data_IF_008437128531
#
_entry.id   IF_008437128531
#
_cell.length_a   1.000
_cell.length_b   1.000
_cell.length_c   1.000
_cell.angle_alpha   90.00
_cell.angle_beta   90.00
_cell.angle_gamma   90.00
#
_symmetry.space_group_name_H-M   'P 1'
#
loop_
_entity.id
_entity.type
_entity.pdbx_description
1 polymer ?
#
# COMPACT_ATOMS: atom_id res chain seq x y z
N UNK A 1 0.28 -27.95 -7.70
CA UNK A 1 0.56 -26.56 -7.81
C UNK A 1 -0.74 -25.56 -6.54
N UNK A 2 0.27 -24.72 -5.41
CA UNK A 2 -0.41 -24.07 -4.53
C UNK A 2 -1.32 -22.97 -5.29
N UNK A 3 -2.83 -22.76 -4.87
CA UNK A 3 -3.73 -22.10 -5.35
C UNK A 3 -3.16 -20.60 -5.68
N UNK A 4 -2.20 -20.20 -4.68
CA UNK A 4 -1.76 -18.59 -4.96
C UNK A 4 -0.46 -18.85 -6.62
N UNK A 5 -0.13 -20.08 -6.86
CA UNK A 5 0.77 -19.88 -8.07
C UNK A 5 0.12 -19.80 -9.42
N UNK A 6 -1.49 -20.64 -9.09
CA UNK A 6 -1.86 -20.74 -9.96
C UNK A 6 -2.66 -19.34 -10.31
N UNK A 7 -2.57 -18.26 -9.42
CA UNK A 7 -3.58 -16.66 -9.44
C UNK A 7 -2.62 -15.82 -9.87
N UNK A 8 -0.74 -16.11 -10.18
CA UNK A 8 0.24 -15.36 -10.29
C UNK A 8 0.41 -15.72 -11.81
N UNK A 9 0.10 -16.86 -12.11
CA UNK A 9 0.36 -17.65 -13.58
C UNK A 9 0.54 -16.59 -14.70
N UNK A 10 -1.00 -15.34 -14.77
CA UNK A 10 -1.47 -14.66 -15.98
C UNK A 10 -0.29 -13.54 -15.92
N UNK A 11 0.35 -13.45 -14.69
CA UNK A 11 0.94 -11.60 -14.42
C UNK A 11 2.13 -12.00 -14.06
N UNK A 12 2.97 -13.21 -14.34
CA UNK A 12 4.36 -13.67 -14.04
C UNK A 12 5.15 -12.26 -14.00
N UNK A 13 5.17 -12.46 -15.54
CA UNK A 13 6.47 -11.58 -15.81
C UNK A 13 6.51 -10.03 -15.33
N UNK A 14 4.93 -9.37 -15.59
CA UNK A 14 4.47 -8.20 -14.87
C UNK A 14 4.95 -8.10 -13.41
N UNK A 15 4.66 -9.37 -12.30
CA UNK A 15 5.02 -8.87 -11.23
C UNK A 15 6.58 -9.34 -11.52
N UNK A 16 7.57 -9.25 -11.71
CA UNK A 16 8.78 -9.29 -11.57
C UNK A 16 9.24 -8.34 -12.18
N UNK A 17 8.70 -7.29 -13.01
CA UNK A 17 8.71 -6.22 -13.33
C UNK A 17 8.73 -4.82 -12.07
N UNK A 18 7.15 -4.89 -11.46
CA UNK A 18 7.23 -4.14 -10.30
C UNK A 18 8.00 -5.04 -9.47
N UNK A 19 8.38 -5.88 -9.08
CA UNK A 19 9.36 -6.66 -7.90
C UNK A 19 10.87 -5.75 -8.52
N UNK A 20 11.74 -5.44 -9.71
CA UNK A 20 12.28 -4.92 -10.19
C UNK A 20 12.41 -3.51 -9.71
N UNK A 21 10.87 -2.86 -10.04
CA UNK A 21 10.70 -1.44 -9.51
C UNK A 21 10.57 -0.84 -8.32
N UNK A 22 10.12 -2.06 -7.32
CA UNK A 22 9.72 -1.81 -6.25
C UNK A 22 11.11 -1.98 -5.12
N UNK A 23 12.17 -2.97 -5.77
CA UNK A 23 13.46 -3.35 -4.62
C UNK A 23 14.44 -2.07 -5.84
N UNK A 24 14.27 -1.08 -6.49
CA UNK A 24 15.04 -0.36 -6.83
C UNK A 24 15.58 0.62 -5.31
N UNK A 25 16.73 1.15 -4.95
CA UNK A 25 17.16 1.44 -4.22
C UNK A 25 16.42 3.06 -4.03
N UNK A 26 16.15 3.56 -2.69
CA UNK A 26 15.57 4.63 -2.36
C UNK A 26 16.11 5.91 -2.11
N UNK A 27 17.24 5.69 -1.52
CA UNK A 27 18.45 6.45 -1.28
C UNK A 27 19.85 6.12 -1.09
N UNK A 28 20.88 6.36 -1.80
CA UNK A 28 21.75 6.57 -2.59
C UNK A 28 23.02 7.08 -1.26
N UNK A 29 22.04 7.84 -0.44
CA UNK A 29 23.19 8.81 0.45
C UNK A 29 22.89 8.96 1.90
N UNK A 30 21.93 7.87 2.25
CA UNK A 30 21.81 7.66 3.89
C UNK A 30 21.75 6.23 4.38
N UNK A 31 22.88 5.75 4.94
CA UNK A 31 22.82 4.15 5.50
C UNK A 31 21.81 4.02 6.57
N UNK A 32 21.20 4.89 7.48
CA UNK A 32 20.24 4.26 8.64
C UNK A 32 19.29 4.14 7.64
N UNK A 33 18.82 5.29 6.69
CA UNK A 33 17.29 4.83 5.81
C UNK A 33 18.12 3.25 5.24
N UNK A 34 18.54 3.34 4.59
CA UNK A 34 19.19 2.13 4.00
C UNK A 34 18.80 1.03 4.69
N UNK A 35 19.76 0.68 5.93
CA UNK A 35 19.09 -0.20 6.87
C UNK A 35 18.05 -0.86 7.34
N UNK A 36 17.06 0.77 7.44
CA UNK A 36 15.53 0.47 7.55
C UNK A 36 14.61 0.26 6.68
N UNK A 37 15.02 0.52 5.23
CA UNK A 37 14.45 -0.25 4.07
C UNK A 37 14.75 -1.52 3.63
N UNK A 38 15.57 -1.80 3.77
CA UNK A 38 16.19 -3.18 4.10
C UNK A 38 15.25 -4.05 5.18
N UNK A 39 15.33 -3.30 6.29
CA UNK A 39 14.53 -4.76 7.64
C UNK A 39 13.18 -4.36 6.76
N UNK A 40 12.98 -3.50 6.39
CA UNK A 40 11.18 -3.01 5.86
C UNK A 40 11.11 -4.63 4.62
N UNK A 41 11.77 -4.44 3.58
CA UNK A 41 11.79 -5.37 2.26
C UNK A 41 12.35 -6.99 2.94
N UNK A 42 12.36 -7.29 3.92
CA UNK A 42 12.96 -8.41 4.22
C UNK A 42 11.51 -8.75 4.98
N UNK A 43 10.94 -7.91 5.24
CA UNK A 43 9.21 -8.65 5.52
C UNK A 43 8.28 -9.41 4.35
N UNK A 44 8.55 -10.29 3.89
CA UNK A 44 8.33 -11.07 2.68
C UNK A 44 6.57 -10.98 2.63
N UNK A 45 5.63 -10.24 2.49
CA UNK A 45 4.36 -10.48 2.69
C UNK A 45 4.07 -11.15 1.33
N UNK A 46 2.36 -11.49 1.08
CA UNK A 46 1.93 -12.37 0.06
C UNK A 46 1.66 -11.25 -1.19
N UNK A 47 2.08 -9.97 -1.07
CA UNK A 47 2.21 -9.22 -2.32
C UNK A 47 0.60 -8.89 -2.94
N UNK A 48 -0.11 -9.00 -2.55
CA UNK A 48 -2.01 -9.38 -2.50
C UNK A 48 -1.99 -8.01 -3.37
N UNK A 49 -1.73 -7.19 -2.76
CA UNK A 49 -2.29 -5.75 -3.26
C UNK A 49 -1.59 -5.48 -4.66
N UNK A 50 -0.22 -5.67 -4.98
CA UNK A 50 0.19 -5.43 -6.38
C UNK A 50 -0.25 -6.12 -7.26
N UNK A 51 -0.32 -8.15 -6.87
CA UNK A 51 -1.43 -8.59 -7.72
C UNK A 51 -2.78 -8.53 -8.43
N UNK A 52 -3.32 -7.77 -7.24
CA UNK A 52 -4.71 -7.42 -7.27
C UNK A 52 -5.12 -6.15 -8.44
N UNK A 53 -3.68 -5.39 -8.53
CA UNK A 53 -3.79 -4.10 -9.28
C UNK A 53 -3.37 -4.69 -11.09
N UNK A 54 -2.66 -5.83 -10.83
CA UNK A 54 -2.00 -6.29 -11.95
C UNK A 54 -3.09 -7.17 -12.95
N UNK A 55 -3.74 -8.16 -11.85
CA UNK A 55 -4.31 -8.54 -12.22
C UNK A 55 -6.14 -7.90 -13.07
N UNK A 56 -6.32 -7.09 -12.41
CA UNK A 56 -7.63 -6.35 -12.45
C UNK A 56 -6.94 -5.28 -14.39
N UNK A 57 -5.92 -4.90 -14.04
CA UNK A 57 -5.68 -3.85 -15.48
C UNK A 57 -5.03 -5.45 -16.44
N UNK A 58 -4.69 -6.39 -16.53
CA UNK A 58 -5.24 -7.41 -17.37
C UNK A 58 -6.53 -7.88 -17.73
N UNK A 59 -6.98 -7.90 -17.19
CA UNK A 59 -9.01 -7.81 -17.34
C UNK A 59 -9.53 -6.90 -18.44
N UNK A 60 -8.56 -5.60 -18.27
CA UNK A 60 -8.95 -4.44 -19.34
C UNK A 60 -8.05 -4.33 -20.55
N UNK A 61 -7.02 -4.71 -20.62
CA UNK A 61 -6.00 -4.28 -21.24
C UNK A 61 -4.43 -4.72 -20.45
N UNK A 62 -3.31 -4.47 -21.14
CA UNK A 62 -2.16 -4.47 -21.59
C UNK A 62 -1.67 -4.12 -20.21
N UNK A 63 -0.91 -4.60 -19.00
CA UNK A 63 -0.22 -3.86 -18.19
C UNK A 63 0.75 -3.06 -18.23
N UNK A 64 0.97 -1.48 -17.99
CA UNK A 64 1.69 -0.38 -18.82
C UNK A 64 2.59 0.09 -17.23
N UNK A 65 3.14 0.70 -18.08
CA UNK A 65 4.54 1.44 -17.27
C UNK A 65 3.48 2.45 -15.74
N UNK A 66 2.46 2.97 -16.33
CA UNK A 66 1.60 3.41 -15.17
C UNK A 66 0.99 2.82 -14.30
N UNK A 67 0.74 1.22 -14.71
CA UNK A 67 0.10 0.09 -13.87
C UNK A 67 1.00 -0.12 -12.85
N UNK A 68 2.48 -0.39 -13.47
CA UNK A 68 3.49 -0.75 -12.22
C UNK A 68 3.87 0.05 -11.24
N UNK A 69 3.87 1.74 -11.61
CA UNK A 69 4.12 2.73 -10.58
C UNK A 69 2.73 2.70 -10.08
N UNK A 70 1.36 2.69 -10.05
CA UNK A 70 0.34 2.65 -9.21
C UNK A 70 0.74 1.39 -8.46
N UNK A 71 0.99 0.38 -8.86
CA UNK A 71 1.01 -0.81 -8.38
C UNK A 71 2.19 -0.59 -7.08
N UNK A 72 3.47 -0.02 -7.20
CA UNK A 72 4.44 0.31 -6.18
C UNK A 72 3.37 1.08 -5.11
N UNK A 73 3.28 2.70 -5.60
CA UNK A 73 2.38 3.49 -4.78
C UNK A 73 1.27 3.37 -3.59
N UNK A 74 0.85 1.92 -3.85
CA UNK A 74 -0.21 1.42 -3.16
C UNK A 74 0.59 0.64 -2.32
N UNK A 75 1.46 -0.08 -2.51
CA UNK A 75 2.19 -1.04 -1.95
C UNK A 75 3.02 -0.49 -0.60
N UNK A 76 3.91 0.96 -1.05
CA UNK A 76 4.98 2.00 -0.40
C UNK A 76 3.61 2.55 0.62
N UNK A 77 2.46 3.16 0.05
CA UNK A 77 1.10 3.91 0.79
C UNK A 77 0.86 3.08 2.19
N UNK A 78 0.68 1.47 1.74
CA UNK A 78 0.08 0.50 2.96
C UNK A 78 1.35 0.28 3.75
N UNK A 79 2.82 0.56 3.38
CA UNK A 79 4.05 -0.21 4.13
C UNK A 79 4.07 0.99 4.77
N UNK A 80 4.10 2.26 4.54
CA UNK A 80 4.21 3.30 5.45
C UNK A 80 3.44 3.35 6.50
N UNK A 81 1.75 3.21 5.97
CA UNK A 81 0.82 2.86 6.99
C UNK A 81 1.66 1.92 8.58
N UNK A 82 1.51 0.63 8.07
CA UNK A 82 1.89 -0.51 8.72
C UNK A 82 3.40 -0.03 9.71
N UNK A 83 3.91 0.65 9.18
CA UNK A 83 5.13 1.37 9.87
C UNK A 83 5.04 2.50 11.30
N UNK A 84 3.85 3.39 10.52
CA UNK A 84 2.94 4.18 11.73
C UNK A 84 2.25 3.29 12.60
N UNK A 85 1.51 2.47 11.93
CA UNK A 85 0.48 1.77 12.74
C UNK A 85 1.96 0.59 14.25
N UNK A 86 2.66 0.33 14.09
CA UNK A 86 3.92 -0.46 14.58
C UNK A 86 3.81 0.68 16.16
N UNK A 87 3.97 2.01 15.37
CA UNK A 87 4.22 2.80 16.37
C UNK A 87 3.19 3.34 16.98
N UNK A 88 2.32 3.70 16.63
CA UNK A 88 0.66 3.87 17.54
C UNK A 88 0.66 3.03 18.71
N UNK A 89 0.33 1.42 17.68
CA UNK A 89 0.06 0.68 18.69
C UNK A 89 1.27 -0.10 19.34
N UNK A 90 2.36 1.06 19.38
CA UNK A 90 3.25 0.09 20.49
C UNK A 90 3.96 -1.30 20.72
N UNK A 91 4.25 -1.34 19.42
CA UNK A 91 4.13 -3.19 18.92
C UNK A 91 5.59 -2.89 18.84
N UNK A 92 5.75 -4.41 19.22
CA UNK A 92 7.42 -4.76 19.13
C UNK A 92 7.51 -5.77 17.85
N UNK A 93 6.57 -6.52 17.45
CA UNK A 93 6.34 -7.51 16.69
C UNK A 93 5.60 -7.61 15.18
N UNK A 94 6.15 -7.61 14.04
CA UNK A 94 5.01 -7.87 13.30
C UNK A 94 5.09 -8.68 12.66
N UNK A 95 4.39 -9.89 12.14
CA UNK A 95 4.55 -11.12 11.03
C UNK A 95 5.86 -11.99 11.38
N UNK A 96 5.87 -12.06 12.84
CA UNK A 96 7.20 -13.12 13.13
C UNK A 96 8.28 -12.59 13.00
N UNK A 97 8.97 -10.64 12.80
CA UNK A 97 9.88 -9.92 13.10
C UNK A 97 9.81 -9.21 14.04
N UNK A 98 10.65 -8.24 14.15
CA UNK A 98 11.18 -7.14 14.88
C UNK A 98 10.20 -5.83 14.23
N UNK A 99 9.60 -5.29 15.09
CA UNK A 99 8.73 -3.67 14.17
C UNK A 99 10.16 -2.94 13.66
N UNK A 100 9.53 -2.07 13.34
CA UNK A 100 11.05 -0.91 12.82
C UNK A 100 11.41 -0.18 14.12
N UNK A 101 10.30 0.33 14.99
CA UNK A 101 10.42 0.82 16.26
C UNK A 101 11.12 0.12 17.49
N UNK A 102 11.02 -1.29 17.24
CA UNK A 102 11.64 -2.14 18.52
C UNK A 102 13.50 -1.92 18.19
N UNK A 103 13.85 -2.02 16.75
CA UNK A 103 14.96 -2.13 16.15
C UNK A 103 15.27 -0.38 16.32
N UNK A 104 14.82 0.41 15.70
CA UNK A 104 15.69 1.60 15.61
C UNK A 104 15.04 2.80 16.24
N UNK A 105 13.68 3.11 17.17
CA UNK A 105 13.22 3.37 18.20
C UNK A 105 11.81 4.56 16.79
N UNK A 106 11.36 4.75 17.93
CA UNK A 106 10.15 4.97 17.37
C UNK A 106 10.32 6.68 16.62
N UNK A 107 11.11 7.34 16.51
CA UNK A 107 11.50 8.68 15.80
C UNK A 107 12.65 8.44 14.76
N UNK A 108 13.07 6.89 14.59
CA UNK A 108 13.50 6.47 12.56
C UNK A 108 12.01 5.74 12.56
N UNK A 109 10.93 5.21 13.21
CA UNK A 109 10.01 4.45 12.55
C UNK A 109 8.95 5.73 11.40
N UNK A 110 8.90 6.97 12.49
CA UNK A 110 7.94 8.39 12.12
C UNK A 110 8.49 8.67 10.70
N UNK A 111 9.91 9.12 10.54
CA UNK A 111 10.73 9.71 9.59
C UNK A 111 10.71 8.01 8.61
N UNK A 112 11.20 6.90 8.52
CA UNK A 112 10.91 6.02 7.46
C UNK A 112 9.25 5.99 7.02
N UNK A 113 8.48 5.95 8.12
CA UNK A 113 7.03 5.80 7.08
C UNK A 113 6.53 7.21 6.45
N UNK A 114 7.81 8.11 6.67
CA UNK A 114 7.02 9.78 5.88
C UNK A 114 7.73 9.57 4.41
N UNK A 115 8.74 9.05 4.86
CA UNK A 115 9.82 8.73 3.58
C UNK A 115 8.81 7.94 2.38
N UNK A 116 8.83 6.63 3.17
CA UNK A 116 8.08 5.65 2.21
C UNK A 116 6.55 6.25 1.54
N UNK A 117 6.09 7.23 2.53
CA UNK A 117 4.23 7.87 2.29
C UNK A 117 5.06 8.97 1.04
N UNK A 118 6.23 9.43 0.78
CA UNK A 118 6.12 10.85 0.17
C UNK A 118 6.94 9.87 -0.67
N UNK A 119 7.58 8.92 -0.50
CA UNK A 119 7.67 8.19 -2.44
C UNK A 119 6.93 7.53 -3.21
N UNK A 120 5.41 7.23 -2.17
CA UNK A 120 4.48 6.28 -2.55
C UNK A 120 4.31 7.72 -3.74
N UNK A 121 3.71 8.67 -3.35
CA UNK A 121 3.56 9.96 -3.69
C UNK A 121 4.36 10.10 -4.90
N UNK A 122 5.68 10.09 -4.92
CA UNK A 122 6.55 9.95 -6.24
C UNK A 122 5.88 8.92 -7.17
N UNK A 123 5.98 7.93 -6.82
CA UNK A 123 5.52 6.95 -8.00
C UNK A 123 3.80 6.95 -8.35
N UNK A 124 2.91 7.80 -8.01
CA UNK A 124 1.82 8.47 -8.03
C UNK A 124 2.15 8.99 -8.93
N UNK A 125 2.46 9.98 -9.03
CA UNK A 125 2.89 11.18 -10.09
C UNK A 125 3.61 10.55 -11.36
N UNK A 126 4.05 9.80 -10.84
CA UNK A 126 4.93 8.44 -12.41
C UNK A 126 4.14 8.18 -13.28
N UNK A 127 2.57 7.97 -13.15
CA UNK A 127 1.95 7.24 -13.41
C UNK A 127 1.21 8.01 -14.47
N UNK A 128 1.39 9.92 -14.45
CA UNK A 128 1.10 10.84 -15.24
C UNK A 128 -0.38 10.68 -15.65
N UNK A 129 -1.26 10.09 -14.40
CA UNK A 129 -2.69 10.43 -14.69
C UNK A 129 -3.45 11.22 -12.99
N UNK A 130 -4.06 11.61 -13.36
CA UNK A 130 -4.31 13.05 -12.22
C UNK A 130 -5.01 12.37 -11.11
N UNK A 131 -6.04 10.89 -11.95
CA UNK A 131 -6.94 10.70 -11.29
C UNK A 131 -6.41 9.68 -10.15
N UNK A 132 -5.04 8.65 -10.63
CA UNK A 132 -4.45 8.16 -9.81
C UNK A 132 -3.93 8.66 -8.06
N UNK A 133 -3.31 9.70 -8.80
CA UNK A 133 -2.74 11.07 -7.85
C UNK A 133 -3.41 11.15 -6.63
N UNK A 134 -4.90 11.87 -7.47
CA UNK A 134 -6.60 12.25 -6.42
C UNK A 134 -6.49 10.90 -5.68
N UNK A 135 -6.56 10.00 -5.82
CA UNK A 135 -6.77 8.01 -5.33
C UNK A 135 -6.44 8.19 -4.30
N UNK A 136 -4.60 7.91 -4.61
CA UNK A 136 -3.67 7.56 -3.72
C UNK A 136 -3.71 9.08 -2.62
N UNK A 137 -3.61 9.84 -2.94
CA UNK A 137 -3.67 11.25 -1.48
C UNK A 137 -4.79 11.09 -0.99
N UNK A 138 -6.28 10.77 -1.48
CA UNK A 138 -7.67 10.65 -0.39
C UNK A 138 -7.46 9.11 0.22
N UNK A 139 -6.78 7.77 -0.26
CA UNK A 139 -6.77 6.93 0.43
C UNK A 139 -5.94 7.29 1.74
N UNK A 140 -4.95 7.86 1.54
CA UNK A 140 -3.75 8.63 2.64
C UNK A 140 -4.74 9.23 3.87
N UNK A 141 -5.79 10.13 3.64
CA UNK A 141 -6.31 10.99 4.42
C UNK A 141 -7.58 9.40 4.86
N UNK A 142 -8.11 8.43 3.91
CA UNK A 142 -9.25 7.79 4.74
C UNK A 142 -8.14 6.38 5.71
N UNK A 143 -6.99 5.87 5.68
CA UNK A 143 -6.22 5.17 6.43
C UNK A 143 -6.28 5.94 7.45
N UNK A 144 -5.96 6.84 7.79
CA UNK A 144 -5.39 7.88 8.94
C UNK A 144 -6.63 8.48 10.12
N UNK A 145 -7.97 9.15 9.30
CA UNK A 145 -8.97 8.84 9.76
C UNK A 145 -9.34 7.16 10.08
N UNK A 146 -9.39 6.28 9.59
CA UNK A 146 -9.84 5.12 10.11
C UNK A 146 -8.98 4.94 11.34
N UNK A 147 -7.84 4.65 11.51
CA UNK A 147 -6.93 4.72 12.78
C UNK A 147 -7.35 5.99 13.71
N UNK A 148 -7.22 7.16 13.52
CA UNK A 148 -8.07 8.12 14.46
C UNK A 148 -9.47 7.68 15.33
N UNK A 149 -10.61 7.27 13.87
CA UNK A 149 -11.79 6.89 14.68
C UNK A 149 -11.73 5.36 15.52
N UNK A 150 -10.64 4.75 15.27
CA UNK A 150 -10.29 3.03 15.69
C UNK A 150 -9.73 3.74 17.64
N UNK A 151 -9.09 4.76 17.61
CA UNK A 151 -8.12 5.49 18.73
C UNK A 151 -9.21 6.17 19.94
N UNK A 152 -9.96 6.79 18.70
CA UNK A 152 -11.52 7.43 19.30
C UNK A 152 -11.90 6.25 20.04
N UNK A 153 -12.80 5.87 19.58
CA UNK A 153 -13.54 4.70 20.31
C UNK A 153 -13.35 3.33 21.03
N UNK A 154 -12.26 3.55 21.36
CA UNK A 154 -11.51 3.04 22.01
C UNK A 154 -11.20 3.86 23.48
N UNK A 155 -10.69 5.17 23.45
CA UNK A 155 -10.74 6.08 24.61
C UNK A 155 -12.12 6.14 25.09
N UNK A 156 -13.00 6.11 24.40
CA UNK A 156 -14.68 6.52 24.30
C UNK A 156 -15.31 5.57 25.01
N UNK A 157 -14.56 4.05 25.07
CA UNK A 157 -15.59 3.03 25.04
C UNK A 157 -16.75 2.73 24.59
N UNK A 158 -16.84 3.65 22.95
CA UNK A 158 -17.78 3.69 22.29
C UNK A 158 -17.83 2.37 21.10
N UNK A 159 -18.33 1.06 21.47
CA UNK A 159 -18.47 -0.18 20.63
C UNK A 159 -19.88 -0.06 20.11
N UNK A 160 -19.81 -0.03 18.81
CA UNK A 160 -20.68 0.11 18.08
C UNK A 160 -20.78 -0.82 16.72
N UNK A 161 -21.48 -1.64 16.01
CA UNK A 161 -21.51 -2.43 15.49
C UNK A 161 -21.08 -1.73 14.07
N UNK A 162 -21.66 -0.44 13.89
CA UNK A 162 -22.09 0.57 12.68
C UNK A 162 -20.14 0.95 12.42
N UNK A 163 -19.92 1.26 13.91
CA UNK A 163 -18.74 2.64 13.78
C UNK A 163 -17.18 1.22 13.63
N UNK A 164 -18.06 -0.13 14.21
CA UNK A 164 -16.94 -1.15 13.25
C UNK A 164 -16.27 -1.42 12.32
N UNK A 165 -17.26 -1.68 11.34
CA UNK A 165 -17.24 -1.53 9.74
C UNK A 165 -17.14 -0.17 8.94
N UNK A 166 -17.06 1.00 9.95
CA UNK A 166 -16.58 2.28 8.81
C UNK A 166 -15.35 2.15 9.51
N UNK A 167 -14.39 1.75 10.52
CA UNK A 167 -13.00 1.55 10.48
C UNK A 167 -12.49 0.42 9.87
N UNK A 168 -13.33 -0.71 9.56
CA UNK A 168 -12.96 -1.28 8.57
C UNK A 168 -13.05 -1.19 7.29
N UNK A 169 -14.09 -0.44 6.63
CA UNK A 169 -14.00 0.34 5.57
C UNK A 169 -12.89 1.14 5.43
N UNK A 170 -12.42 2.03 6.37
CA UNK A 170 -11.66 2.74 6.19
C UNK A 170 -10.11 2.38 6.11
N UNK A 171 -9.83 1.28 6.97
CA UNK A 171 -8.71 0.80 7.59
C UNK A 171 -8.17 -0.61 6.34
N UNK A 172 -9.12 -0.93 5.42
CA UNK A 172 -9.25 -2.27 4.84
C UNK A 172 -9.73 -2.25 3.34
N UNK A 173 -10.81 -1.99 3.76
CA UNK A 173 -11.55 -2.45 2.07
C UNK A 173 -11.13 -1.04 1.23
N UNK A 174 -11.38 -0.02 1.72
CA UNK A 174 -10.43 1.03 0.71
C UNK A 174 -9.25 0.88 0.40
N UNK A 175 -8.61 0.44 0.86
CA UNK A 175 -7.39 -0.23 -0.22
C UNK A 175 -7.12 -1.09 -1.15
N UNK A 176 -8.14 -1.76 -1.31
CA UNK A 176 -8.38 -2.56 -2.09
C UNK A 176 -9.12 -2.78 -2.75
N UNK A 177 -10.18 -1.66 -2.61
CA UNK A 177 -11.05 -0.65 -4.34
C UNK A 177 -9.91 -0.17 -4.73
N UNK A 178 -9.41 0.79 -3.98
CA UNK A 178 -8.03 1.84 -4.52
C UNK A 178 -7.01 0.82 -5.55
N UNK A 179 -6.93 -0.64 -5.26
CA UNK A 179 -6.30 -1.24 -5.93
C UNK A 179 -6.72 -1.48 -7.36
N UNK A 180 -7.93 -1.97 -7.62
CA UNK A 180 -8.53 -2.15 -8.70
C UNK A 180 -9.28 -1.31 -9.24
N UNK A 181 -9.31 -0.29 -8.24
CA UNK A 181 -9.57 1.60 -9.31
C UNK A 181 -8.29 1.95 -10.13
N UNK A 182 -7.25 2.05 -9.09
CA UNK A 182 -5.90 2.58 -9.79
C UNK A 182 -5.41 1.45 -11.28
N UNK A 183 -5.47 0.56 -11.20
CA UNK A 183 -5.47 -0.62 -12.60
C UNK A 183 -6.46 -0.18 -13.52
N UNK A 184 -7.72 -0.21 -13.18
CA UNK A 184 -8.37 0.69 -13.88
C UNK A 184 -7.89 1.78 -15.10
N UNK A 185 -7.92 2.42 -14.22
CA UNK A 185 -7.81 4.12 -14.58
C UNK A 185 -5.84 3.92 -15.26
N UNK A 186 -5.20 3.01 -14.94
CA UNK A 186 -3.94 2.81 -15.41
C UNK A 186 -3.67 2.35 -16.98
N UNK A 187 -4.92 1.16 -17.19
CA UNK A 187 -5.33 1.19 -18.43
C UNK A 187 -6.24 2.13 -19.64
N UNK A 188 -6.37 2.92 -18.80
CA UNK A 188 -7.76 4.14 -19.55
C UNK A 188 -8.71 3.63 -19.82
N UNK A 189 -9.30 2.88 -19.34
CA UNK A 189 -10.96 2.59 -20.02
C UNK A 189 -11.83 3.53 -19.30
N UNK A 190 -12.93 3.33 -19.65
CA UNK A 190 -14.06 4.39 -19.72
C UNK A 190 -14.80 4.40 -18.28
N UNK A 191 -15.10 5.70 -17.88
CA UNK A 191 -15.79 6.26 -16.48
C UNK A 191 -16.87 5.09 -15.85
N UNK A 192 -17.62 4.23 -16.75
CA UNK A 192 -18.60 2.97 -16.20
C UNK A 192 -17.46 1.45 -15.62
N UNK A 193 -16.23 1.76 -16.59
CA UNK A 193 -15.40 0.33 -15.97
C UNK A 193 -14.57 0.46 -14.86
N UNK A 194 -14.16 1.82 -14.82
CA UNK A 194 -13.79 2.77 -13.46
C UNK A 194 -14.70 2.39 -12.34
N UNK A 195 -15.73 2.97 -12.56
CA UNK A 195 -16.78 2.89 -11.34
C UNK A 195 -17.36 1.27 -10.67
N UNK A 196 -17.25 0.18 -11.70
CA UNK A 196 -17.51 -1.15 -11.78
C UNK A 196 -16.18 -1.62 -10.40
N UNK A 197 -15.11 -1.06 -11.27
CA UNK A 197 -13.63 -1.82 -10.64
C UNK A 197 -13.62 -1.38 -9.25
N UNK A 198 -14.23 -0.14 -8.42
CA UNK A 198 -14.09 0.03 -6.89
C UNK A 198 -15.09 -0.51 -6.36
#
# INVERSE_FOLDING_TARGET
>A
MDSISLIKTPIEAELEDFKALFDTPLSDSNALLDSVITHIRKRNGKMMRPILVLLVARLYGAVTPATLHAAVSLELLHTASLVHDDVVDESTERRGQLSVNAIFNNKVSVLAGDYLLATSLVHAEQTNNYEIIRLVSSLGQKLAEGELLQLSNVSNHSFSEEVYFDVIRKKTAALFAACAEAAALSVQVGEEEVAFAR
#
